data_IF_559472404479
#
_entry.id   IF_559472404479
#
_cell.length_a   1.000
_cell.length_b   1.000
_cell.length_c   1.000
_cell.angle_alpha   90.00
_cell.angle_beta   90.00
_cell.angle_gamma   90.00
#
_symmetry.space_group_name_H-M   'P 1'
#
loop_
_entity.id
_entity.type
_entity.pdbx_description
1 polymer ?
#
# COMPACT_ATOMS: atom_id res chain seq x y z
N UNK A 1 28.03 12.30 -4.84
CA UNK A 1 28.17 11.77 -6.38
C UNK A 1 26.79 11.09 -6.71
N UNK A 2 25.72 10.77 -6.40
CA UNK A 2 24.49 9.82 -7.16
C UNK A 2 23.98 11.81 -7.53
N UNK A 3 23.47 12.86 -6.69
CA UNK A 3 22.94 13.71 -6.92
C UNK A 3 23.32 14.85 -8.38
N UNK A 4 24.89 14.76 -8.06
CA UNK A 4 25.22 15.51 -9.15
C UNK A 4 25.29 14.88 -10.27
N UNK A 5 25.09 13.67 -10.41
CA UNK A 5 25.59 13.02 -11.71
C UNK A 5 23.75 13.11 -12.39
N UNK A 6 22.67 13.04 -11.54
CA UNK A 6 21.67 13.10 -11.43
C UNK A 6 21.33 14.75 -12.52
N UNK A 7 21.93 15.79 -11.11
CA UNK A 7 21.95 17.73 -11.73
C UNK A 7 22.43 17.22 -13.29
N UNK A 8 23.37 16.60 -13.73
CA UNK A 8 24.22 16.27 -15.01
C UNK A 8 23.37 16.25 -15.94
N UNK A 9 22.63 14.97 -15.63
CA UNK A 9 22.03 14.19 -16.57
C UNK A 9 20.70 15.03 -17.09
N UNK A 10 20.02 15.79 -15.73
CA UNK A 10 18.84 16.84 -15.68
C UNK A 10 19.51 17.84 -17.17
N UNK A 11 20.47 18.23 -17.18
CA UNK A 11 21.00 19.37 -17.72
C UNK A 11 21.39 19.29 -19.25
N UNK A 12 21.92 17.70 -19.86
CA UNK A 12 21.96 17.25 -20.64
C UNK A 12 20.78 16.85 -21.27
N UNK A 13 20.21 16.31 -20.71
CA UNK A 13 18.66 15.89 -21.43
C UNK A 13 17.64 16.70 -21.08
N UNK A 14 17.58 17.43 -20.39
CA UNK A 14 16.17 18.58 -20.10
C UNK A 14 16.06 19.52 -21.16
N UNK A 15 17.27 19.91 -21.52
CA UNK A 15 17.14 20.52 -22.85
C UNK A 15 16.49 20.36 -24.04
N UNK A 16 17.35 19.15 -24.04
CA UNK A 16 16.74 17.99 -25.43
C UNK A 16 15.03 18.43 -26.01
N UNK A 17 14.15 18.42 -24.85
CA UNK A 17 12.78 18.15 -25.00
C UNK A 17 12.16 19.69 -25.74
N UNK A 18 12.86 20.86 -25.35
CA UNK A 18 11.92 22.05 -25.33
C UNK A 18 12.79 22.35 -27.01
N UNK A 19 14.11 22.08 -27.21
CA UNK A 19 14.51 22.66 -28.31
C UNK A 19 13.91 21.29 -29.59
N UNK A 20 13.62 20.13 -29.36
CA UNK A 20 12.65 19.76 -30.14
C UNK A 20 11.22 20.15 -30.00
N UNK A 21 10.45 20.66 -29.14
CA UNK A 21 9.48 21.55 -29.41
C UNK A 21 9.44 22.69 -29.93
N UNK A 22 10.65 23.56 -29.86
CA UNK A 22 10.73 24.27 -30.65
C UNK A 22 11.11 24.34 -32.38
N UNK A 23 11.41 23.21 -32.47
CA UNK A 23 11.91 22.80 -33.89
C UNK A 23 10.34 22.49 -34.46
N UNK A 24 9.66 21.41 -33.44
CA UNK A 24 8.08 21.27 -34.15
C UNK A 24 7.35 22.79 -34.56
N UNK A 25 7.80 23.66 -33.95
CA UNK A 25 7.01 24.88 -34.14
C UNK A 25 6.06 25.30 -32.87
N UNK A 26 5.98 24.46 -31.83
CA UNK A 26 5.17 24.52 -30.28
C UNK A 26 5.66 26.39 -30.49
N UNK A 27 4.41 26.74 -30.02
CA UNK A 27 4.12 27.86 -29.57
C UNK A 27 4.17 28.58 -28.00
N UNK A 28 5.44 27.79 -26.94
CA UNK A 28 5.01 27.81 -25.53
C UNK A 28 5.88 29.35 -25.19
N UNK A 29 5.14 29.90 -23.93
CA UNK A 29 6.49 30.72 -23.39
C UNK A 29 7.19 30.26 -22.90
N UNK A 30 8.40 30.16 -23.60
CA UNK A 30 10.00 29.64 -23.16
C UNK A 30 10.35 30.55 -22.25
N UNK A 31 9.95 31.34 -21.86
CA UNK A 31 11.07 32.35 -20.88
C UNK A 31 10.24 32.14 -19.64
N UNK A 32 9.44 31.24 -19.53
CA UNK A 32 8.59 31.00 -18.31
C UNK A 32 8.11 29.16 -18.27
N UNK A 33 9.91 28.42 -18.65
CA UNK A 33 10.01 27.10 -18.76
C UNK A 33 10.84 27.14 -17.27
N UNK A 34 10.48 25.93 -16.35
CA UNK A 34 10.50 25.99 -15.13
C UNK A 34 10.63 23.93 -15.25
N UNK A 35 11.34 23.70 -14.06
CA UNK A 35 11.64 22.61 -13.81
C UNK A 35 11.33 22.14 -12.17
N UNK A 36 10.83 21.02 -12.39
CA UNK A 36 9.79 20.65 -10.93
C UNK A 36 10.83 20.42 -9.45
N UNK A 37 12.19 20.46 -10.07
CA UNK A 37 12.74 20.02 -8.93
C UNK A 37 13.89 21.88 -8.54
N UNK A 38 13.75 22.84 -9.08
CA UNK A 38 13.82 24.04 -9.16
C UNK A 38 13.69 24.59 -7.56
N UNK A 39 14.32 25.99 -7.27
CA UNK A 39 14.04 26.52 -6.02
C UNK A 39 12.88 26.79 -5.73
N UNK A 40 12.25 27.37 -6.89
CA UNK A 40 10.74 27.83 -6.54
C UNK A 40 9.65 27.36 -6.50
N UNK A 41 9.57 26.06 -7.14
CA UNK A 41 8.87 25.08 -6.91
C UNK A 41 8.61 24.14 -6.12
N UNK A 42 10.13 24.15 -5.78
CA UNK A 42 10.34 23.23 -4.17
C UNK A 42 9.75 23.79 -2.89
N UNK A 43 10.23 25.37 -3.30
CA UNK A 43 9.50 25.84 -2.16
C UNK A 43 8.27 26.52 -1.90
N UNK A 44 7.45 26.26 -3.29
CA UNK A 44 5.65 25.65 -3.75
C UNK A 44 5.35 24.44 -2.51
N UNK A 45 6.24 23.60 -3.30
CA UNK A 45 5.95 22.07 -2.66
C UNK A 45 5.89 22.13 -1.28
N UNK A 46 7.01 22.53 -0.21
CA UNK A 46 6.62 22.56 1.02
C UNK A 46 5.98 23.50 1.50
N UNK A 47 5.40 24.95 1.03
CA UNK A 47 4.79 26.04 1.56
C UNK A 47 3.53 25.38 1.56
N UNK A 48 3.10 24.36 0.35
CA UNK A 48 1.80 23.94 0.30
C UNK A 48 1.09 22.35 1.35
N UNK A 49 2.48 21.99 1.41
CA UNK A 49 2.37 20.58 2.43
C UNK A 49 2.42 21.11 3.45
N UNK A 50 2.91 22.17 4.25
CA UNK A 50 2.81 22.94 5.36
C UNK A 50 1.48 23.20 6.21
N UNK A 51 0.89 24.16 4.86
CA UNK A 51 -0.48 24.13 4.96
C UNK A 51 -1.01 23.35 5.22
N UNK A 52 -1.52 22.46 4.21
CA UNK A 52 -1.99 21.33 4.49
C UNK A 52 -2.02 20.79 5.44
N UNK A 53 -0.71 20.91 6.17
CA UNK A 53 -1.10 19.85 7.27
C UNK A 53 -1.31 20.53 8.66
N UNK A 54 -1.19 21.92 8.68
CA UNK A 54 -1.57 22.99 9.29
C UNK A 54 -3.07 22.73 9.26
N UNK A 55 -3.90 22.60 8.64
CA UNK A 55 -5.61 22.71 8.23
C UNK A 55 -5.79 20.68 8.46
N UNK A 56 -4.93 20.22 9.21
CA UNK A 56 -5.11 18.85 8.94
C UNK A 56 -5.76 17.84 7.83
N UNK A 57 -5.35 18.41 7.29
CA UNK A 57 -5.13 17.69 5.31
C UNK A 57 -4.37 16.34 5.44
N UNK A 58 -3.13 17.40 5.99
CA UNK A 58 -1.49 16.21 5.44
C UNK A 58 -1.28 15.36 7.35
N UNK A 59 -1.70 14.03 7.31
CA UNK A 59 -0.97 13.13 8.19
C UNK A 59 0.00 12.27 7.61
N UNK A 60 0.45 11.28 8.79
CA UNK A 60 0.69 10.40 8.93
C UNK A 60 -0.05 9.23 10.17
N UNK A 61 0.57 8.13 8.68
CA UNK A 61 -0.78 6.97 9.01
C UNK A 61 0.25 5.45 8.78
N UNK A 62 -0.26 4.75 9.33
CA UNK A 62 0.54 3.03 9.20
C UNK A 62 -0.69 2.16 8.57
N UNK A 63 -0.94 2.34 7.16
CA UNK A 63 -1.75 1.60 6.25
C UNK A 63 -0.61 0.91 5.30
N UNK A 64 -2.09 0.00 4.42
CA UNK A 64 -1.00 -0.66 3.61
C UNK A 64 -0.97 -0.20 2.71
N UNK A 65 0.15 0.18 1.66
CA UNK A 65 0.85 0.75 0.52
C UNK A 65 0.72 0.04 -0.21
N UNK A 66 0.76 0.21 -1.85
CA UNK A 66 1.46 -0.42 -2.73
C UNK A 66 3.07 -0.37 -2.95
N UNK A 67 3.76 -1.54 -2.44
CA UNK A 67 5.38 -1.13 -2.29
C UNK A 67 5.66 -2.33 -3.14
N UNK A 68 6.96 -1.50 -4.32
CA UNK A 68 7.84 -2.04 -4.68
C UNK A 68 9.16 -2.56 -3.97
N UNK A 69 9.40 -3.86 -4.32
CA UNK A 69 10.46 -4.52 -3.34
C UNK A 69 11.87 -4.44 -4.21
N UNK A 70 11.52 -3.90 -5.75
CA UNK A 70 13.20 -3.80 -6.51
C UNK A 70 13.47 -2.35 -5.88
N UNK A 71 12.86 -1.36 -6.09
CA UNK A 71 13.13 -0.31 -5.95
C UNK A 71 13.06 0.59 -4.30
N UNK A 72 12.48 -0.58 -4.02
CA UNK A 72 12.49 -0.23 -1.97
C UNK A 72 11.14 0.90 -1.66
N UNK A 73 10.16 1.24 -2.26
CA UNK A 73 9.86 2.68 -2.48
C UNK A 73 7.97 2.23 -2.41
N UNK A 74 7.47 2.91 -1.58
CA UNK A 74 5.79 2.83 -2.17
C UNK A 74 5.63 3.59 -3.74
N UNK A 75 4.34 2.96 -4.06
CA UNK A 75 4.13 3.55 -5.48
C UNK A 75 2.47 4.04 -5.42
N UNK A 76 2.42 5.07 -6.21
CA UNK A 76 1.02 5.06 -6.11
C UNK A 76 0.17 3.94 -7.37
N UNK A 77 -1.18 4.12 -7.22
CA UNK A 77 -2.27 2.97 -7.82
C UNK A 77 -2.05 3.17 -9.43
N UNK A 78 -1.51 4.57 -10.01
CA UNK A 78 -1.57 4.74 -11.24
C UNK A 78 -0.20 4.48 -11.84
N UNK A 79 0.84 3.90 -11.17
CA UNK A 79 2.28 3.03 -11.36
C UNK A 79 1.59 2.12 -11.09
N UNK A 80 0.92 1.15 -10.98
CA UNK A 80 0.48 -0.57 -11.06
C UNK A 80 0.24 -1.13 -12.14
N UNK A 81 0.58 -1.95 -12.85
CA UNK A 81 0.18 -2.51 -14.36
C UNK A 81 -0.73 -3.52 -13.87
N UNK A 82 -1.64 -3.64 -14.10
CA UNK A 82 -2.53 -4.87 -13.62
C UNK A 82 -2.22 -6.18 -14.67
N UNK A 83 -1.61 -7.36 -14.76
CA UNK A 83 -1.67 -8.15 -15.77
C UNK A 83 -2.06 -9.49 -15.96
N UNK A 84 -2.88 -10.17 -16.50
CA UNK A 84 -3.05 -11.45 -16.30
C UNK A 84 -1.92 -12.60 -15.92
N UNK A 85 -2.27 -13.37 -15.43
CA UNK A 85 -0.78 -14.27 -15.49
C UNK A 85 -1.22 -15.84 -15.18
N UNK A 86 -1.26 -16.81 -15.71
CA UNK A 86 -1.43 -17.80 -15.57
C UNK A 86 -0.66 -18.61 -14.08
N UNK A 87 -1.45 -19.14 -13.16
CA UNK A 87 -1.13 -19.01 -11.88
C UNK A 87 -1.54 -20.18 -11.24
N UNK A 88 -2.07 -20.34 -9.77
CA UNK A 88 -2.96 -21.30 -9.26
C UNK A 88 -3.88 -21.30 -8.23
N UNK A 89 -4.28 -21.76 -7.97
CA UNK A 89 -5.23 -21.72 -6.60
C UNK A 89 -5.00 -22.88 -5.62
N UNK A 90 -4.71 -22.82 -4.56
CA UNK A 90 -4.30 -23.91 -3.72
C UNK A 90 -5.21 -24.39 -2.22
N UNK A 91 -5.91 -25.49 -2.75
CA UNK A 91 -6.89 -25.81 -1.67
C UNK A 91 -6.32 -26.52 -0.50
N UNK A 92 -6.56 -25.63 0.99
CA UNK A 92 -5.64 -25.76 2.12
C UNK A 92 -6.71 -26.13 3.06
N UNK A 93 -5.83 -26.93 3.81
CA UNK A 93 -7.08 -27.81 5.17
C UNK A 93 -6.27 -27.15 6.23
N UNK A 94 -7.05 -26.03 7.81
CA UNK A 94 -7.18 -25.83 8.59
C UNK A 94 -7.91 -26.57 9.43
N UNK A 95 -7.37 -27.42 10.16
CA UNK A 95 -7.99 -28.31 11.32
C UNK A 95 -8.54 -27.36 12.71
N UNK A 96 -9.81 -27.65 12.91
CA UNK A 96 -10.61 -27.61 13.91
C UNK A 96 -10.04 -27.97 15.22
N UNK A 97 -9.56 -26.85 15.72
CA UNK A 97 -8.89 -27.41 17.24
C UNK A 97 -9.69 -28.17 18.48
N UNK A 98 -10.62 -28.09 18.64
CA UNK A 98 -11.81 -28.12 19.03
C UNK A 98 -12.17 -29.77 18.53
N UNK A 99 -11.83 -30.27 17.19
CA UNK A 99 -12.22 -31.34 16.55
C UNK A 99 -11.48 -31.74 15.62
N UNK A 100 -10.19 -32.45 15.39
CA UNK A 100 -8.95 -32.86 14.42
C UNK A 100 -9.66 -33.42 13.70
N UNK A 101 -10.62 -34.26 13.53
CA UNK A 101 -11.25 -34.86 12.65
C UNK A 101 -11.86 -34.00 11.74
N UNK A 102 -12.25 -32.62 12.09
CA UNK A 102 -13.38 -31.73 10.84
C UNK A 102 -11.94 -30.50 10.48
N UNK A 103 -12.02 -29.96 9.16
CA UNK A 103 -11.32 -29.00 8.87
C UNK A 103 -11.55 -28.36 8.11
N UNK A 104 -11.66 -26.40 8.01
CA UNK A 104 -11.91 -25.87 7.20
C UNK A 104 -11.07 -25.72 6.11
N UNK A 105 -11.53 -25.86 4.76
CA UNK A 105 -10.91 -26.00 3.46
C UNK A 105 -10.57 -24.28 2.95
N UNK A 106 -9.55 -23.94 3.01
CA UNK A 106 -9.60 -22.36 2.64
C UNK A 106 -9.18 -22.27 0.89
N UNK A 107 -9.68 -21.43 -0.12
CA UNK A 107 -8.71 -21.36 -1.69
C UNK A 107 -7.48 -20.27 -1.54
N UNK A 108 -6.65 -20.32 -1.91
CA UNK A 108 -5.46 -18.93 -2.03
C UNK A 108 -4.81 -19.25 -3.05
N UNK A 109 -4.38 -17.99 -3.98
CA UNK A 109 -3.10 -17.81 -5.26
C UNK A 109 -2.10 -17.50 -4.11
N UNK A 110 -2.26 -16.75 -2.98
CA UNK A 110 -0.86 -16.71 -2.39
C UNK A 110 -0.60 -17.41 -0.37
N UNK A 111 -0.08 -18.36 -0.84
CA UNK A 111 0.03 -19.57 0.53
C UNK A 111 1.12 -19.04 0.93
N UNK A 112 2.11 -18.49 0.50
CA UNK A 112 3.38 -17.76 1.30
C UNK A 112 2.59 -16.50 3.03
N UNK A 113 1.45 -16.15 2.35
CA UNK A 113 0.59 -15.10 3.21
C UNK A 113 0.43 -15.92 4.91
N UNK A 114 0.06 -17.13 4.14
CA UNK A 114 -0.50 -17.72 5.38
C UNK A 114 -0.21 -17.49 6.91
N UNK A 115 1.41 -17.45 7.08
CA UNK A 115 1.66 -17.24 7.84
C UNK A 115 1.55 -15.73 8.91
N UNK A 116 0.89 -14.75 8.08
CA UNK A 116 0.28 -13.71 8.49
C UNK A 116 -1.21 -13.99 8.50
N UNK A 117 -1.91 -14.92 8.67
CA UNK A 117 -3.56 -15.12 8.39
C UNK A 117 -3.73 -14.95 10.14
N UNK A 118 -4.77 -14.20 10.78
CA UNK A 118 -5.60 -14.02 11.58
C UNK A 118 -6.53 -14.44 12.11
N UNK A 119 -7.48 -14.46 11.18
CA UNK A 119 -8.86 -15.40 10.79
C UNK A 119 -9.18 -15.91 9.50
N UNK A 120 -9.59 -16.70 9.59
CA UNK A 120 -10.95 -17.05 8.62
C UNK A 120 -12.28 -16.80 8.27
N UNK A 121 -12.47 -15.90 7.37
CA UNK A 121 -14.03 -15.28 7.22
C UNK A 121 -14.68 -16.29 6.42
N UNK A 122 -16.08 -16.44 6.80
CA UNK A 122 -17.25 -16.89 5.84
C UNK A 122 -17.97 -16.04 6.29
N UNK A 123 -18.91 -16.20 4.78
CA UNK A 123 -20.30 -15.30 4.74
C UNK A 123 -21.72 -15.81 5.97
N UNK A 124 -21.76 -15.22 6.60
CA UNK A 124 -23.13 -15.22 7.72
C UNK A 124 -24.01 -15.91 7.11
N UNK A 125 -24.65 -16.24 5.75
CA UNK A 125 -25.54 -16.34 5.18
C UNK A 125 -25.12 -18.06 4.75
N UNK A 126 -24.04 -18.57 5.12
CA UNK A 126 -23.57 -20.02 4.17
C UNK A 126 -23.69 -20.43 5.27
N UNK A 127 -24.24 -21.68 5.01
CA UNK A 127 -25.25 -22.03 6.19
C UNK A 127 -23.46 -23.60 6.25
N UNK A 128 -23.38 -23.80 5.22
CA UNK A 128 -21.98 -25.01 5.65
C UNK A 128 -20.84 -24.72 7.12
N UNK A 129 -20.90 -23.40 6.86
CA UNK A 129 -19.99 -23.14 7.83
C UNK A 129 -20.69 -22.75 9.69
N UNK A 130 -21.64 -23.09 9.46
CA UNK A 130 -22.63 -22.04 10.51
C UNK A 130 -22.49 -22.93 11.86
N UNK A 131 -22.16 -24.15 11.99
CA UNK A 131 -21.29 -24.56 13.16
C UNK A 131 -19.87 -24.35 13.32
N UNK A 132 -19.35 -23.44 12.15
CA UNK A 132 -18.04 -23.50 12.83
C UNK A 132 -17.53 -21.85 13.11
N UNK A 133 -18.47 -21.08 13.09
CA UNK A 133 -18.02 -20.08 13.26
C UNK A 133 -17.73 -19.50 14.95
N UNK A 134 -16.91 -19.26 15.63
CA UNK A 134 -16.77 -18.61 16.21
C UNK A 134 -15.49 -19.79 17.12
N UNK A 135 -15.03 -20.87 16.38
CA UNK A 135 -14.26 -21.47 16.92
C UNK A 135 -12.87 -21.36 15.93
N UNK A 136 -11.92 -22.24 16.71
CA UNK A 136 -10.31 -22.12 16.57
C UNK A 136 -10.09 -22.77 15.65
N UNK A 137 -9.22 -22.27 14.20
CA UNK A 137 -8.54 -23.53 13.54
C UNK A 137 -7.33 -23.44 13.97
N UNK A 138 -6.00 -23.95 13.35
CA UNK A 138 -4.68 -24.17 13.78
C UNK A 138 -4.03 -23.99 11.82
N UNK A 139 -3.37 -22.90 11.84
CA UNK A 139 -2.58 -22.68 11.21
C UNK A 139 -1.90 -23.86 10.17
N UNK A 140 -2.08 -24.19 9.35
CA UNK A 140 -0.57 -25.80 9.14
C UNK A 140 0.40 -25.10 9.08
N UNK A 141 1.98 -25.98 9.45
CA UNK A 141 2.81 -25.79 9.83
C UNK A 141 3.54 -24.62 10.94
N UNK A 142 2.34 -23.64 10.80
CA UNK A 142 2.65 -22.57 11.68
C UNK A 142 2.40 -22.89 13.26
N UNK A 143 1.47 -23.85 13.63
CA UNK A 143 0.07 -23.78 14.38
C UNK A 143 -0.38 -22.89 15.48
N UNK A 144 -0.44 -21.85 14.94
CA UNK A 144 -0.83 -20.85 15.81
C UNK A 144 -2.41 -20.94 15.25
N UNK A 145 -3.24 -20.48 16.28
CA UNK A 145 -4.29 -20.55 16.22
C UNK A 145 -4.76 -19.25 16.31
N UNK A 146 -5.92 -19.04 15.12
CA UNK A 146 -6.86 -18.45 14.42
C UNK A 146 -8.50 -18.39 14.98
N UNK A 147 -9.39 -17.90 14.79
CA UNK A 147 -11.05 -17.70 14.64
C UNK A 147 -11.35 -17.40 13.22
N UNK A 148 -12.44 -18.13 13.21
CA UNK A 148 -13.70 -18.50 12.51
C UNK A 148 -14.23 -17.42 12.28
N UNK A 149 -14.55 -16.39 11.91
CA UNK A 149 -15.10 -15.28 12.14
C UNK A 149 -16.23 -15.09 11.19
N UNK A 150 -17.37 -14.56 10.97
CA UNK A 150 -18.42 -13.76 10.02
C UNK A 150 -17.80 -12.53 9.63
N UNK A 151 -17.97 -12.35 8.09
CA UNK A 151 -17.79 -11.27 7.39
C UNK A 151 -18.18 -11.30 5.45
N UNK A 152 -19.30 -10.33 4.94
CA UNK A 152 -20.09 -10.42 3.93
C UNK A 152 -18.92 -10.23 2.64
N UNK A 153 -17.77 -10.16 3.08
CA UNK A 153 -16.56 -10.10 2.11
C UNK A 153 -16.59 -11.36 1.38
N UNK A 154 -16.76 -12.67 2.56
CA UNK A 154 -16.53 -14.11 1.77
C UNK A 154 -17.53 -14.48 0.72
N UNK A 155 -16.92 -14.41 -0.45
CA UNK A 155 -18.44 -14.95 -1.10
C UNK A 155 -18.55 -16.55 -1.13
N UNK A 156 -19.81 -17.09 -1.41
CA UNK A 156 -20.01 -18.64 -1.13
C UNK A 156 -19.96 -18.72 -1.80
N UNK A 157 -19.91 -18.04 -3.19
CA UNK A 157 -19.82 -19.03 -4.51
C UNK A 157 -18.26 -18.80 -5.06
N UNK A 158 -17.32 -18.64 -4.56
CA UNK A 158 -15.78 -18.56 -4.59
C UNK A 158 -14.72 -19.60 -4.04
N UNK A 159 -14.03 -20.23 -4.52
CA UNK A 159 -13.01 -21.28 -3.99
C UNK A 159 -13.71 -22.04 -3.22
N UNK A 160 -13.63 -22.11 -1.39
CA UNK A 160 -14.41 -22.71 -0.68
C UNK A 160 -15.53 -22.20 0.11
N UNK A 161 -15.91 -21.00 -0.29
CA UNK A 161 -16.25 -20.08 0.33
C UNK A 161 -16.02 -19.67 1.86
N UNK A 162 -14.83 -20.05 2.04
CA UNK A 162 -13.71 -19.37 2.84
C UNK A 162 -12.87 -18.81 2.50
N UNK A 163 -12.29 -17.86 3.30
CA UNK A 163 -11.56 -16.84 2.81
C UNK A 163 -10.36 -16.86 4.13
N UNK A 164 -9.13 -16.90 4.16
CA UNK A 164 -8.01 -16.53 4.93
C UNK A 164 -8.31 -15.09 5.05
N UNK A 165 -7.53 -14.50 6.42
CA UNK A 165 -8.04 -13.03 6.19
C UNK A 165 -6.09 -12.87 7.01
N UNK A 166 -5.89 -11.86 5.86
CA UNK A 166 -4.09 -11.65 5.89
C UNK A 166 -4.28 -10.08 6.13
N UNK A 167 -4.52 -9.46 7.04
CA UNK A 167 -4.68 -8.21 6.88
C UNK A 167 -3.73 -6.96 6.60
N UNK A 168 -2.01 -7.68 7.20
CA UNK A 168 -1.08 -6.84 6.32
C UNK A 168 -0.59 -6.85 5.05
N UNK A 169 -1.05 -7.92 4.38
CA UNK A 169 -0.88 -8.43 3.25
C UNK A 169 -1.68 -8.75 1.75
N UNK A 170 -3.02 -7.79 2.22
CA UNK A 170 -4.35 -7.87 1.26
C UNK A 170 -4.78 -6.71 1.65
N UNK A 171 -5.16 -5.76 0.57
CA UNK A 171 -6.09 -4.50 0.50
C UNK A 171 -7.68 -4.83 1.54
N UNK A 172 -8.19 -5.55 0.78
CA UNK A 172 -9.30 -6.15 0.93
C UNK A 172 -9.79 -6.99 2.62
N UNK A 173 -8.05 -7.70 2.95
CA UNK A 173 -8.39 -8.31 4.25
C UNK A 173 -8.25 -7.14 5.42
N UNK A 174 -7.51 -6.08 4.75
CA UNK A 174 -7.13 -5.17 6.03
C UNK A 174 -8.00 -4.41 6.44
N UNK A 175 -8.95 -4.06 5.18
CA UNK A 175 -10.43 -3.73 5.71
C UNK A 175 -11.40 -4.55 7.04
N UNK A 176 -11.32 -5.97 6.16
CA UNK A 176 -11.78 -7.23 7.10
C UNK A 176 -11.42 -6.94 8.50
N UNK A 177 -9.67 -6.69 8.60
CA UNK A 177 -9.26 -6.44 9.47
C UNK A 177 -9.24 -5.45 10.40
N UNK A 178 -9.42 -4.26 10.33
CA UNK A 178 -9.94 -3.36 11.29
C UNK A 178 -10.85 -3.46 11.52
N UNK A 179 -12.69 -3.58 10.50
CA UNK A 179 -13.40 -3.78 11.33
C UNK A 179 -14.03 -5.02 12.26
N UNK A 180 -13.10 -5.84 12.05
CA UNK A 180 -13.27 -6.80 13.16
C UNK A 180 -12.31 -6.97 14.23
N UNK A 181 -11.13 -6.09 14.23
CA UNK A 181 -10.34 -5.67 15.09
C UNK A 181 -9.36 -6.62 15.52
N UNK A 182 -8.65 -6.92 14.12
CA UNK A 182 -7.60 -7.98 13.71
C UNK A 182 -6.67 -7.77 14.13
N UNK A 183 -5.54 -8.71 14.63
CA UNK A 183 -4.28 -8.27 14.29
C UNK A 183 -3.35 -7.82 13.27
N UNK A 184 -2.48 -6.98 12.88
CA UNK A 184 -1.91 -6.98 11.55
C UNK A 184 -0.73 -7.54 11.60
N UNK A 185 -0.25 -8.58 11.37
CA UNK A 185 1.26 -9.64 11.13
C UNK A 185 1.82 -9.14 9.68
N UNK A 186 2.77 -8.72 10.01
CA UNK A 186 3.32 -8.24 8.96
C UNK A 186 4.84 -9.17 8.50
N UNK A 187 4.17 -10.14 7.73
CA UNK A 187 5.38 -11.18 7.43
C UNK A 187 6.45 -10.88 6.77
N UNK A 188 6.62 -9.80 5.53
CA UNK A 188 7.65 -9.47 5.14
C UNK A 188 8.38 -8.16 5.13
N UNK A 189 9.33 -8.33 4.63
CA UNK A 189 10.66 -6.99 4.86
C UNK A 189 10.41 -6.38 3.34
N UNK A 190 11.29 -5.00 3.26
CA UNK A 190 11.30 -4.10 2.13
C UNK A 190 11.55 -4.67 1.23
N UNK A 191 12.40 -5.97 1.26
CA UNK A 191 12.66 -6.65 -0.26
C UNK A 191 11.76 -7.95 -0.40
N UNK A 192 10.65 -7.76 -0.06
CA UNK A 192 9.73 -8.74 0.15
C UNK A 192 10.51 -10.27 0.40
N UNK A 193 11.20 -10.46 1.16
CA UNK A 193 11.67 -11.49 1.95
C UNK A 193 11.01 -11.87 2.84
N UNK A 194 10.57 -13.00 3.45
CA UNK A 194 9.82 -13.53 4.64
C UNK A 194 10.57 -13.11 6.54
N UNK A 195 10.40 -12.46 6.85
CA UNK A 195 11.10 -11.42 8.17
C UNK A 195 11.01 -12.69 8.99
N UNK A 196 10.82 -12.25 10.13
CA UNK A 196 11.50 -12.46 11.54
C UNK A 196 9.85 -12.91 12.23
N UNK A 197 8.92 -12.92 11.71
CA UNK A 197 7.19 -13.13 12.30
C UNK A 197 7.00 -14.38 12.09
N UNK A 198 7.91 -15.16 10.71
CA UNK A 198 7.70 -16.40 10.47
C UNK A 198 8.56 -17.43 11.41
N UNK A 199 8.33 -18.73 11.16
CA UNK A 199 9.28 -19.79 12.11
C UNK A 199 10.66 -19.69 11.09
N UNK A 200 11.89 -19.98 12.31
CA UNK A 200 13.12 -19.60 11.57
C UNK A 200 13.44 -20.02 10.21
N UNK A 201 13.24 -21.46 10.30
CA UNK A 201 13.60 -21.84 9.09
C UNK A 201 12.93 -21.32 7.29
N UNK A 202 11.56 -20.38 7.78
CA UNK A 202 12.09 -19.46 6.79
C UNK A 202 11.92 -18.18 6.39
N UNK A 203 12.67 -17.88 7.37
CA UNK A 203 12.85 -16.25 7.70
C UNK A 203 14.26 -16.12 6.38
N UNK A 204 14.30 -15.22 5.78
CA UNK A 204 15.33 -14.13 4.82
C UNK A 204 14.54 -14.79 3.43
N UNK A 205 13.84 -15.66 3.56
CA UNK A 205 13.54 -16.39 1.92
C UNK A 205 13.28 -15.23 0.70
N UNK A 206 13.28 -15.00 -0.14
CA UNK A 206 12.17 -14.77 -0.90
C UNK A 206 10.82 -15.32 -1.19
N UNK A 207 9.76 -14.36 -1.28
CA UNK A 207 8.44 -14.57 -0.98
C UNK A 207 7.48 -16.26 -2.06
N UNK A 208 8.63 -15.90 -3.13
CA UNK A 208 7.96 -17.38 -4.45
C UNK A 208 8.89 -18.69 -4.13
N UNK A 209 10.47 -18.40 -3.52
CA UNK A 209 10.64 -19.39 -3.08
C UNK A 209 9.81 -19.88 -2.06
N UNK A 210 9.66 -19.41 -1.01
CA UNK A 210 9.25 -19.53 0.62
C UNK A 210 7.62 -20.71 -0.23
N UNK A 211 6.71 -19.93 -1.06
CA UNK A 211 5.45 -20.34 -1.82
C UNK A 211 6.06 -21.75 -2.05
N UNK A 212 7.16 -21.77 -3.07
CA UNK A 212 7.26 -23.54 -3.53
C UNK A 212 7.58 -24.19 -2.60
N UNK A 213 8.64 -24.31 -1.44
CA UNK A 213 8.49 -25.18 -0.48
C UNK A 213 7.51 -25.05 1.03
N UNK A 214 6.67 -24.01 0.71
CA UNK A 214 5.62 -24.24 1.62
C UNK A 214 4.53 -24.99 0.93
N UNK A 215 4.23 -24.99 -0.37
CA UNK A 215 3.18 -26.19 -0.92
C UNK A 215 3.85 -27.79 -0.82
N UNK A 216 5.22 -27.65 -1.05
CA UNK A 216 5.74 -29.25 -0.88
C UNK A 216 5.42 -29.87 0.49
N UNK A 217 5.63 -28.92 1.80
CA UNK A 217 5.92 -29.04 2.87
C UNK A 217 4.26 -29.69 3.32
N UNK A 218 3.37 -28.88 2.67
CA UNK A 218 1.88 -28.64 2.97
C UNK A 218 1.23 -30.01 2.15
N UNK A 219 1.62 -30.33 1.21
CA UNK A 219 1.60 -31.46 0.74
C UNK A 219 2.03 -32.88 0.97
N UNK A 220 3.36 -32.75 1.67
CA UNK A 220 4.24 -33.79 2.36
C UNK A 220 3.44 -34.18 4.10
N UNK A 221 2.47 -32.95 4.44
CA UNK A 221 1.77 -33.33 5.70
C UNK A 221 -0.03 -33.67 5.40
N UNK A 222 -0.51 -33.78 4.04
CA UNK A 222 -1.71 -33.91 3.95
C UNK A 222 -2.29 -32.81 4.11
N UNK A 223 -1.53 -31.60 4.13
CA UNK A 223 -2.68 -30.25 4.41
C UNK A 223 -3.09 -29.52 3.39
N UNK A 224 -2.59 -30.19 1.77
CA UNK A 224 -2.67 -29.90 0.76
C UNK A 224 -4.02 -30.73 -0.03
N UNK A 225 -5.16 -30.03 -0.25
CA UNK A 225 -6.21 -30.94 -0.78
C UNK A 225 -6.52 -30.93 -2.29
N UNK A 226 -5.84 -29.89 -2.64
CA UNK A 226 -5.97 -29.91 -4.25
C UNK A 226 -5.21 -28.56 -4.95
N UNK A 227 -4.84 -28.59 -6.35
CA UNK A 227 -4.44 -27.64 -7.16
C UNK A 227 -5.19 -27.37 -8.63
N UNK A 228 -5.49 -26.16 -8.49
CA UNK A 228 -6.35 -25.61 -9.98
C UNK A 228 -5.20 -24.58 -10.59
N UNK A 229 -5.56 -24.86 -11.61
CA UNK A 229 -5.15 -23.74 -13.07
C UNK A 229 -6.31 -22.67 -12.83
N UNK A 230 -5.61 -21.16 -12.48
CA UNK A 230 -5.76 -20.20 -12.28
C UNK A 230 -5.31 -19.00 -13.00
N UNK A 231 -6.26 -18.42 -13.58
CA UNK A 231 -6.07 -16.78 -13.97
C UNK A 231 -6.25 -16.28 -13.05
N UNK A 232 -4.93 -15.35 -12.75
CA UNK A 232 -5.03 -14.05 -11.83
C UNK A 232 -4.69 -12.33 -12.50
N UNK A 233 -5.14 -12.11 -11.93
CA UNK A 233 -4.50 -10.39 -12.22
C UNK A 233 -3.83 -10.06 -11.34
N UNK A 234 -2.35 -9.79 -11.49
CA UNK A 234 -1.06 -9.79 -10.77
C UNK A 234 -0.70 -8.05 -10.85
N UNK A 235 -0.43 -7.40 -9.93
CA UNK A 235 0.26 -5.71 -10.05
C UNK A 235 1.40 -5.97 -9.95
N UNK A 236 2.13 -5.42 -11.17
CA UNK A 236 3.20 -5.04 -11.31
C UNK A 236 3.75 -3.29 -11.31
N UNK A 237 4.72 -3.17 -11.17
CA UNK A 237 5.26 -1.74 -11.02
C UNK A 237 5.37 -1.22 -12.49
N UNK A 238 5.45 -0.07 -13.28
CA UNK A 238 5.20 0.80 -13.94
C UNK A 238 7.03 0.50 -14.69
N UNK A 239 7.88 0.69 -13.56
CA UNK A 239 8.98 1.14 -13.90
C UNK A 239 9.97 -0.21 -13.43
N UNK A 240 9.51 -0.48 -12.55
CA UNK A 240 10.77 -2.00 -12.24
C UNK A 240 10.08 -3.33 -13.21
N UNK A 241 8.73 -3.27 -13.35
CA UNK A 241 8.32 -4.32 -14.00
C UNK A 241 8.30 -6.10 -12.83
N UNK A 242 8.20 -5.65 -11.98
CA UNK A 242 8.21 -6.66 -11.19
C UNK A 242 7.14 -6.64 -9.82
N UNK A 243 6.57 -7.94 -9.16
CA UNK A 243 5.45 -7.87 -8.55
C UNK A 243 5.24 -7.17 -7.78
N UNK A 244 4.26 -6.51 -7.20
CA UNK A 244 4.11 -5.23 -6.30
C UNK A 244 3.87 -6.17 -4.93
N UNK A 245 3.94 -5.86 -3.76
CA UNK A 245 3.23 -5.95 -2.62
C UNK A 245 2.47 -5.20 -1.87
N UNK A 246 1.09 -5.42 -1.18
CA UNK A 246 1.01 -4.76 -0.32
C UNK A 246 1.94 -4.75 1.13
N UNK A 247 2.04 -3.93 1.39
CA UNK A 247 3.00 -3.56 2.75
C UNK A 247 2.79 -2.87 3.62
N UNK A 248 2.57 -2.75 4.74
CA UNK A 248 1.97 -2.11 5.83
C UNK A 248 3.01 -1.24 6.61
N UNK A 249 2.72 -0.02 6.57
CA UNK A 249 4.27 0.39 6.61
C UNK A 249 3.47 2.38 7.01
N UNK A 250 4.20 2.92 7.63
CA UNK A 250 3.97 4.74 7.67
C UNK A 250 4.25 5.30 7.07
N UNK A 251 3.32 6.08 6.70
CA UNK A 251 3.47 6.84 5.60
C UNK A 251 2.73 8.38 5.73
N UNK A 252 2.63 8.89 5.00
CA UNK A 252 2.72 10.48 4.31
C UNK A 252 0.97 10.69 3.49
N UNK A 253 0.28 11.24 3.66
CA UNK A 253 -1.13 10.80 3.10
C UNK A 253 -2.41 12.32 2.84
N UNK A 254 -2.47 12.56 2.49
CA UNK A 254 -3.19 13.83 2.04
C UNK A 254 -5.02 12.94 2.35
N UNK A 255 -5.48 13.78 2.84
CA UNK A 255 -7.26 14.00 2.80
C UNK A 255 -7.49 13.99 1.59
N UNK A 256 -7.72 13.15 0.68
CA UNK A 256 -8.34 13.80 -0.58
C UNK A 256 -9.35 14.03 -0.86
N UNK A 257 -10.35 12.59 0.53
CA UNK A 257 -11.96 12.88 0.62
C UNK A 257 -12.24 14.31 0.74
N UNK A 258 -11.71 15.11 1.55
CA UNK A 258 -12.38 16.30 1.81
C UNK A 258 -11.82 17.45 0.77
N UNK A 259 -10.78 17.51 0.33
CA UNK A 259 -10.35 18.17 -1.01
C UNK A 259 -11.16 17.70 -2.07
N UNK A 260 -11.52 16.48 -2.66
CA UNK A 260 -13.34 16.39 -3.41
C UNK A 260 -14.13 17.18 -3.28
N UNK A 261 -14.13 17.34 -1.76
CA UNK A 261 -15.65 17.88 -1.63
C UNK A 261 -16.26 19.40 -2.91
N UNK A 262 -14.87 20.13 -2.46
CA UNK A 262 -15.42 21.75 -3.02
C UNK A 262 -15.39 21.36 -4.78
N UNK A 263 -14.46 20.44 -5.11
CA UNK A 263 -14.73 20.59 -6.81
C UNK A 263 -15.55 19.60 -7.25
N UNK A 264 -16.39 18.63 -6.56
CA UNK A 264 -17.17 17.86 -6.92
C UNK A 264 -18.73 19.20 -7.10
N UNK A 265 -18.74 19.35 -6.06
CA UNK A 265 -19.95 20.57 -5.90
C UNK A 265 -19.38 21.52 -6.71
N UNK A 266 -18.38 22.34 -7.30
CA UNK A 266 -18.39 22.84 -8.37
C UNK A 266 -18.84 22.29 -9.98
N UNK A 267 -18.64 21.46 -10.12
CA UNK A 267 -19.12 20.47 -11.18
C UNK A 267 -20.82 20.23 -11.02
N UNK A 268 -21.33 20.28 -9.85
CA UNK A 268 -22.72 19.78 -9.77
C UNK A 268 -23.38 21.15 -9.78
N UNK A 269 -22.95 22.16 -9.22
CA UNK A 269 -23.37 23.74 -9.43
C UNK A 269 -23.06 24.20 -10.57
N UNK A 270 -22.60 23.18 -11.64
CA UNK A 270 -22.67 23.83 -13.34
C UNK A 270 -21.55 24.97 -13.33
N UNK A 271 -20.40 25.62 -12.25
CA UNK A 271 -19.93 26.27 -12.13
C UNK A 271 -18.03 25.66 -12.97
N UNK A 272 -18.19 24.72 -12.88
CA UNK A 272 -17.23 23.76 -14.08
C UNK A 272 -18.20 23.27 -14.76
N UNK A 273 -17.85 22.92 -16.38
CA UNK A 273 -18.45 22.13 -17.31
C UNK A 273 -17.80 21.41 -17.70
N UNK A 274 -17.80 19.76 -18.35
CA UNK A 274 -17.20 19.07 -19.21
C UNK A 274 -17.49 19.01 -20.41
N UNK A 275 -16.66 19.23 -21.66
CA UNK A 275 -17.17 19.22 -23.18
C UNK A 275 -16.38 18.11 -23.56
N UNK A 276 -16.80 17.33 -24.38
CA UNK A 276 -18.16 16.67 -24.13
C UNK A 276 -18.53 16.12 -23.30
N UNK A 277 -19.78 16.28 -22.30
CA UNK A 277 -20.53 16.28 -21.21
C UNK A 277 -20.31 14.88 -20.61
N UNK A 278 -20.18 13.85 -21.14
CA UNK A 278 -20.18 11.74 -20.85
C UNK A 278 -19.04 12.41 -20.04
N UNK A 279 -17.82 12.88 -20.06
CA UNK A 279 -16.63 12.44 -19.13
C UNK A 279 -16.91 13.19 -17.60
N UNK A 280 -18.16 13.83 -17.46
CA UNK A 280 -18.67 14.28 -15.99
C UNK A 280 -18.88 13.13 -15.27
N UNK A 281 -18.95 11.98 -15.84
CA UNK A 281 -19.44 10.21 -15.34
C UNK A 281 -17.96 10.06 -14.59
N UNK A 282 -17.00 9.94 -15.52
CA UNK A 282 -15.88 9.66 -14.99
C UNK A 282 -15.16 10.26 -13.66
N UNK A 283 -15.21 11.63 -13.86
CA UNK A 283 -14.92 12.59 -13.15
C UNK A 283 -15.43 12.54 -11.41
N UNK A 284 -17.35 11.90 -11.88
CA UNK A 284 -17.65 12.01 -10.47
C UNK A 284 -17.19 10.16 -10.02
N UNK A 285 -17.15 9.09 -10.77
CA UNK A 285 -17.02 8.27 -10.04
C UNK A 285 -15.86 8.12 -9.80
N UNK A 286 -14.20 8.95 -10.42
CA UNK A 286 -13.67 9.38 -9.75
C UNK A 286 -13.25 9.63 -8.31
N UNK A 287 -13.73 10.97 -8.48
CA UNK A 287 -13.74 12.05 -6.91
C UNK A 287 -14.87 11.44 -6.13
N UNK A 288 -16.24 10.69 -5.82
CA UNK A 288 -16.85 10.09 -4.90
C UNK A 288 -16.19 8.60 -4.73
N UNK A 289 -15.28 8.09 -5.22
CA UNK A 289 -14.72 7.17 -4.67
C UNK A 289 -13.40 7.33 -3.95
N UNK A 290 -13.09 8.71 -4.11
CA UNK A 290 -11.36 8.60 -3.98
C UNK A 290 -10.87 8.20 -2.86
N UNK A 291 -9.63 7.68 -2.99
CA UNK A 291 -8.83 7.29 -1.35
C UNK A 291 -7.92 8.25 -0.58
N UNK A 292 -7.38 8.20 0.87
CA UNK A 292 -6.50 9.13 0.75
C UNK A 292 -5.27 8.74 0.02
N UNK A 293 -4.37 10.06 -0.55
CA UNK A 293 -3.52 9.70 -1.37
C UNK A 293 -2.42 9.80 -0.73
N UNK A 294 -1.62 8.27 -0.63
CA UNK A 294 -0.22 8.59 -0.19
C UNK A 294 1.01 9.40 -1.00
N UNK A 295 1.67 10.33 -0.32
CA UNK A 295 2.61 11.31 -0.80
C UNK A 295 4.32 10.95 -0.57
N UNK A 296 4.35 10.30 0.30
CA UNK A 296 5.59 9.93 0.76
C UNK A 296 6.29 8.68 -0.26
N UNK A 297 7.65 9.02 -0.35
CA UNK A 297 8.29 7.83 -1.48
C UNK A 297 9.59 7.81 -0.97
N UNK A 298 9.84 6.91 -0.91
CA UNK A 298 11.86 6.58 -0.48
C UNK A 298 12.67 6.73 -1.47
N UNK A 299 12.63 7.84 -2.13
CA UNK A 299 13.44 8.33 -2.72
C UNK A 299 14.79 9.13 -2.42
N UNK A 300 15.97 9.15 -3.52
CA UNK A 300 17.40 9.26 -2.51
C UNK A 300 17.50 10.77 -3.54
N UNK A 301 16.19 11.04 -4.43
CA UNK A 301 16.39 12.53 -4.94
C UNK A 301 14.84 12.85 -5.17
N UNK A 302 14.53 14.23 -4.53
CA UNK A 302 13.20 14.35 -4.64
C UNK A 302 12.79 15.49 -3.87
N UNK A 303 11.61 16.10 -3.67
CA UNK A 303 11.54 16.99 -2.89
C UNK A 303 11.02 16.19 -1.16
N UNK A 304 11.78 16.38 -0.29
CA UNK A 304 12.34 15.96 1.17
C UNK A 304 10.88 16.63 1.63
N UNK A 305 10.33 15.91 2.70
CA UNK A 305 8.94 15.48 3.13
C UNK A 305 10.31 16.98 4.52
N UNK A 306 9.01 18.18 4.54
CA UNK A 306 9.48 19.30 5.56
C UNK A 306 8.54 18.88 7.22
N UNK A 307 9.09 17.76 7.74
CA UNK A 307 8.80 17.18 8.68
C UNK A 307 9.84 17.00 9.65
N UNK A 308 10.06 17.16 11.21
CA UNK A 308 10.67 16.73 11.56
C UNK A 308 10.54 16.04 13.17
N UNK A 309 11.05 15.12 13.54
CA UNK A 309 10.61 14.14 15.00
C UNK A 309 11.85 14.84 15.97
N UNK A 310 10.57 15.28 17.36
CA UNK A 310 11.56 15.19 18.44
C UNK A 310 12.28 13.96 18.96
N UNK A 311 12.75 13.63 20.42
CA UNK A 311 13.14 13.26 21.13
C UNK A 311 12.01 11.69 21.41
N UNK A 312 10.24 12.66 21.47
CA UNK A 312 9.48 11.26 22.48
C UNK A 312 8.45 11.27 20.51
N UNK A 313 8.92 11.16 19.17
CA UNK A 313 8.63 11.22 18.15
C UNK A 313 7.47 11.87 17.84
N UNK A 314 7.44 13.45 18.41
CA UNK A 314 6.22 14.88 18.45
C UNK A 314 6.84 14.93 16.80
N UNK A 315 6.20 14.68 16.18
CA UNK A 315 6.28 15.59 14.77
C UNK A 315 6.43 17.32 14.56
N UNK A 316 7.32 17.71 14.02
CA UNK A 316 7.02 18.83 13.88
C UNK A 316 7.14 19.80 12.03
N UNK A 317 6.19 20.26 12.13
CA UNK A 317 6.32 20.49 10.43
C UNK A 317 6.06 22.37 9.66
N UNK A 318 7.47 22.88 9.49
CA UNK A 318 7.52 23.96 9.07
C UNK A 318 8.57 23.87 7.63
N UNK A 319 8.06 25.17 7.14
CA UNK A 319 8.91 25.20 5.52
C UNK A 319 10.52 24.97 5.28
N UNK A 320 11.09 25.81 6.60
CA UNK A 320 12.23 25.26 7.05
C UNK A 320 12.70 24.57 8.16
N UNK A 321 14.03 24.55 8.78
CA UNK A 321 14.54 23.82 9.52
C UNK A 321 14.45 24.77 10.85
N UNK A 322 14.77 26.49 10.51
CA UNK A 322 14.89 27.09 11.64
C UNK A 322 13.65 27.93 12.68
N UNK A 323 12.64 27.72 11.63
CA UNK A 323 11.05 27.22 12.12
C UNK A 323 10.79 26.43 13.27
N UNK A 324 11.13 25.37 12.38
CA UNK A 324 11.39 23.80 13.32
C UNK A 324 11.71 23.87 14.83
N UNK A 325 13.21 24.38 14.61
CA UNK A 325 14.07 24.61 15.90
C UNK A 325 12.90 25.45 16.86
N UNK A 326 12.45 26.38 16.37
CA UNK A 326 11.33 27.23 17.26
C UNK A 326 10.21 26.71 17.61
N UNK A 327 9.75 26.20 17.36
CA UNK A 327 8.29 25.13 17.35
C UNK A 327 8.88 23.97 18.19
N UNK A 328 9.82 23.89 18.08
CA UNK A 328 10.54 22.50 18.99
C UNK A 328 11.14 23.38 20.34
N UNK A 329 11.25 24.56 20.39
CA UNK A 329 12.12 24.93 21.91
C UNK A 329 11.02 25.53 22.67
N UNK A 330 10.01 26.28 21.97
CA UNK A 330 8.60 26.49 22.53
C UNK A 330 7.97 25.27 23.50
N UNK A 331 8.09 24.31 22.67
CA UNK A 331 7.47 22.74 22.88
C UNK A 331 7.93 21.96 24.31
N UNK A 332 9.95 21.92 24.30
CA UNK A 332 9.94 21.42 25.41
C UNK A 332 10.98 22.22 26.33
N UNK A 333 10.63 23.57 25.93
CA UNK A 333 11.14 24.86 27.09
C UNK A 333 13.14 24.38 26.74
N UNK A 334 13.77 24.00 25.94
CA UNK A 334 15.15 23.85 25.58
C UNK A 334 15.76 23.30 23.98
N UNK A 335 16.65 23.46 23.42
CA UNK A 335 17.05 23.07 22.44
C UNK A 335 17.03 21.47 22.45
N UNK A 336 16.27 20.75 21.67
CA UNK A 336 16.61 19.04 21.02
C UNK A 336 17.19 19.18 20.29
N UNK A 337 17.67 17.76 19.93
CA UNK A 337 18.12 17.22 18.42
C UNK A 337 16.61 16.65 17.70
N UNK A 338 17.04 17.09 16.78
CA UNK A 338 15.67 17.14 15.94
C UNK A 338 16.09 16.12 14.70
N UNK A 339 15.23 15.24 14.11
CA UNK A 339 15.40 14.16 13.37
C UNK A 339 14.79 14.51 12.12
N UNK A 340 15.18 15.06 11.04
CA UNK A 340 14.42 15.27 9.47
C UNK A 340 13.78 13.96 8.86
N UNK A 341 12.61 13.94 8.31
CA UNK A 341 12.03 12.62 7.67
C UNK A 341 12.26 12.45 6.97
N UNK A 342 13.01 11.15 6.39
CA UNK A 342 13.85 10.41 5.45
C UNK A 342 12.96 10.95 3.81
N UNK A 343 11.84 10.42 4.11
CA UNK A 343 10.98 10.44 2.74
C UNK A 343 10.70 11.76 2.38
#
# INVERSE_FOLDING_TARGET
KFISEIWKWKEESGNTITEQLRRLGASCDWSRERFTMDDGLSNAVNKVFVSLYNEGLIYKDKRLVNWDPQLKTAISDLEVIQKEVEGYLWYIKYPVVSDKKNSIIIATTRPETMFGDTAIAVNPKDKRYKDLVGKEVLIPIVGRKIKIITDEYADPDQGSGAVKITPAHDFNDFDVGKRNNLEMISIMDIDGKLNNEVPSKWQQLDRFKAREKLIEELDTNDYLVKTEKYENTIPFGDRSDVIIEPFLTEQWYVDAEKLAIPALKSVKEGKMKFIPSNWSKTYYDWLENIQPWCISRQLWWGHQIPAWYGPDKKIFVAENEEDVKQQAKKHYGKDVELIRDPD
#
